data_IF_097562878097
#
_entry.id   IF_097562878097
#
_cell.length_a   1.000
_cell.length_b   1.000
_cell.length_c   1.000
_cell.angle_alpha   90.00
_cell.angle_beta   90.00
_cell.angle_gamma   90.00
#
_symmetry.space_group_name_H-M   'P 1'
#
loop_
_entity.id
_entity.type
_entity.pdbx_description
1 polymer ?
#
# COMPACT_ATOMS: atom_id res chain seq x y z
N UNK A 1 14.26 34.06 14.57
CA UNK A 1 13.56 33.21 15.74
C UNK A 1 12.54 32.01 14.70
N UNK A 2 13.37 31.30 14.05
CA UNK A 2 12.06 30.05 13.55
C UNK A 2 13.12 28.57 13.65
N UNK A 3 13.96 28.29 14.39
CA UNK A 3 14.75 27.19 14.37
C UNK A 3 13.75 26.05 14.50
N UNK A 4 12.54 25.93 15.76
CA UNK A 4 11.89 25.03 15.64
C UNK A 4 11.22 24.07 14.05
N UNK A 5 10.71 24.94 13.19
CA UNK A 5 10.09 24.72 12.14
C UNK A 5 10.96 24.55 11.22
N UNK A 6 12.03 24.73 11.15
CA UNK A 6 13.09 24.56 10.33
C UNK A 6 13.66 22.79 10.61
N UNK A 7 13.65 22.78 12.57
CA UNK A 7 14.12 21.52 12.66
C UNK A 7 12.74 20.02 12.25
N UNK A 8 11.53 21.03 12.48
CA UNK A 8 10.13 19.61 12.14
C UNK A 8 10.53 19.58 10.55
N UNK A 9 11.09 20.59 9.48
CA UNK A 9 10.57 20.35 8.71
C UNK A 9 12.00 19.65 7.91
N UNK A 10 13.11 19.41 8.64
CA UNK A 10 14.39 18.91 8.00
C UNK A 10 13.68 16.78 9.06
N UNK A 11 13.10 17.19 10.21
CA UNK A 11 12.73 15.72 11.04
C UNK A 11 11.75 15.16 9.64
N UNK A 12 10.77 15.67 9.56
CA UNK A 12 9.85 15.60 8.51
C UNK A 12 10.41 14.80 7.25
N UNK A 13 10.97 15.45 6.60
CA UNK A 13 11.85 15.06 5.52
C UNK A 13 12.75 13.65 5.34
N UNK A 14 13.59 13.52 6.73
CA UNK A 14 14.24 12.34 7.24
C UNK A 14 13.18 11.31 7.24
N UNK A 15 12.19 11.39 7.87
CA UNK A 15 11.28 10.41 8.46
C UNK A 15 10.32 10.03 6.79
N UNK A 16 10.08 11.13 6.36
CA UNK A 16 9.49 10.54 4.91
C UNK A 16 10.51 9.94 3.79
N UNK A 17 12.03 10.61 3.81
CA UNK A 17 12.97 9.43 2.96
C UNK A 17 13.14 8.18 3.71
N UNK A 18 13.08 7.56 5.09
CA UNK A 18 12.81 6.71 5.93
C UNK A 18 12.11 5.69 5.43
N UNK A 19 10.79 6.56 5.87
CA UNK A 19 9.43 5.28 5.24
C UNK A 19 9.51 5.59 3.65
N UNK A 20 9.70 5.75 2.31
CA UNK A 20 9.81 5.67 1.60
C UNK A 20 11.06 4.32 1.23
N UNK A 21 12.04 4.84 2.07
CA UNK A 21 13.57 3.72 1.70
C UNK A 21 12.78 2.39 2.31
N UNK A 22 12.31 2.41 3.21
CA UNK A 22 11.91 1.31 4.23
C UNK A 22 10.94 0.56 3.29
N UNK A 23 9.87 1.26 2.80
CA UNK A 23 8.97 0.23 1.85
C UNK A 23 9.11 0.10 0.68
N UNK A 24 10.43 0.89 0.21
CA UNK A 24 10.81 0.13 -1.10
C UNK A 24 11.48 -0.96 -0.93
N UNK A 25 12.16 -0.65 0.00
CA UNK A 25 13.07 -2.20 0.35
C UNK A 25 12.16 -3.08 0.82
N UNK A 26 11.31 -3.46 1.67
CA UNK A 26 10.48 -4.30 1.96
C UNK A 26 9.08 -4.78 1.09
N UNK A 27 8.73 -3.71 0.26
CA UNK A 27 8.52 -3.89 -1.09
C UNK A 27 8.87 -4.64 -1.97
N UNK A 28 9.94 -4.79 -2.46
CA UNK A 28 10.78 -4.70 -3.64
C UNK A 28 10.99 -6.44 -3.28
N UNK A 29 11.14 -7.24 -1.96
CA UNK A 29 10.51 -8.63 -3.13
C UNK A 29 8.91 -8.93 -3.71
N UNK A 30 8.13 -8.30 -2.86
CA UNK A 30 6.98 -8.67 -3.41
C UNK A 30 6.70 -7.95 -5.15
N UNK A 31 7.54 -6.66 -5.47
CA UNK A 31 7.26 -6.55 -6.85
C UNK A 31 8.19 -7.64 -7.42
N UNK A 32 9.33 -8.71 -6.95
CA UNK A 32 10.12 -9.47 -7.49
C UNK A 32 9.10 -10.87 -7.94
N UNK A 33 8.24 -10.99 -7.05
CA UNK A 33 7.30 -12.19 -7.07
C UNK A 33 6.04 -11.91 -8.19
N UNK A 34 5.71 -10.72 -8.64
CA UNK A 34 4.98 -10.41 -8.93
C UNK A 34 5.18 -10.11 -10.80
N UNK A 35 6.57 -9.85 -10.78
CA UNK A 35 7.04 -10.15 -12.15
C UNK A 35 6.96 -11.80 -12.88
N UNK A 36 6.85 -12.73 -12.37
CA UNK A 36 6.47 -13.95 -12.70
C UNK A 36 5.16 -13.92 -13.15
N UNK A 37 4.63 -14.79 -14.58
CA UNK A 37 3.80 -14.20 -15.43
C UNK A 37 2.48 -14.89 -14.78
N UNK A 38 2.85 -16.14 -14.44
CA UNK A 38 2.10 -17.37 -13.74
C UNK A 38 1.55 -16.81 -12.21
N UNK A 39 2.66 -16.35 -11.75
CA UNK A 39 2.10 -15.77 -10.29
C UNK A 39 1.61 -14.41 -10.14
N UNK A 40 1.48 -13.41 -11.09
CA UNK A 40 1.15 -11.98 -11.48
C UNK A 40 -0.55 -12.68 -11.61
N UNK A 41 -0.62 -13.75 -12.38
CA UNK A 41 -2.17 -14.33 -12.54
C UNK A 41 -2.92 -14.13 -11.30
N UNK A 42 -2.12 -15.19 -10.36
CA UNK A 42 -2.55 -15.67 -9.39
C UNK A 42 -2.99 -14.32 -8.39
N UNK A 43 -1.87 -13.39 -8.31
CA UNK A 43 -2.00 -12.81 -7.51
C UNK A 43 -3.30 -11.77 -7.63
N UNK A 44 -3.80 -11.48 -9.06
CA UNK A 44 -4.63 -10.66 -10.15
C UNK A 44 -6.13 -11.33 -9.31
N UNK A 45 -6.17 -12.75 -9.41
CA UNK A 45 -7.30 -13.15 -9.09
C UNK A 45 -7.80 -13.30 -7.83
N UNK A 46 -6.71 -13.71 -6.84
CA UNK A 46 -6.71 -12.96 -4.95
C UNK A 46 -7.16 -11.82 -4.71
N UNK A 47 -6.80 -10.37 -6.14
CA UNK A 47 -7.65 -9.67 -5.35
C UNK A 47 -8.54 -9.06 -6.19
N UNK A 48 -9.19 -9.59 -6.70
CA UNK A 48 -10.20 -9.71 -7.57
C UNK A 48 -11.64 -10.44 -7.07
N UNK A 49 -11.21 -11.32 -5.99
CA UNK A 49 -12.29 -11.99 -4.97
C UNK A 49 -12.17 -11.43 -3.75
N UNK A 50 -10.85 -10.38 -3.53
CA UNK A 50 -11.05 -9.78 -2.27
C UNK A 50 -12.03 -8.50 -2.53
N UNK A 51 -11.71 -7.87 -4.06
CA UNK A 51 -12.40 -6.57 -4.26
C UNK A 51 -14.39 -7.04 -4.21
N UNK A 52 -14.42 -8.84 -4.50
CA UNK A 52 -15.91 -8.65 -5.08
C UNK A 52 -16.40 -9.34 -3.28
N UNK A 53 -15.96 -9.32 -2.37
CA UNK A 53 -16.03 -9.85 -1.36
C UNK A 53 -16.28 -8.56 -0.40
N UNK A 54 -15.39 -7.43 -0.60
CA UNK A 54 -15.69 -6.23 0.31
C UNK A 54 -17.04 -5.89 0.09
N UNK A 55 -17.09 -5.82 -1.61
CA UNK A 55 -18.41 -5.06 -2.75
C UNK A 55 -19.13 -6.18 -2.19
N UNK A 56 -19.52 -7.32 -1.70
CA UNK A 56 -20.49 -8.16 -1.41
C UNK A 56 -20.74 -7.75 0.04
N UNK A 57 -20.33 -7.10 1.10
CA UNK A 57 -19.94 -6.93 2.47
C UNK A 57 -20.95 -5.63 2.67
N UNK A 58 -20.33 -4.57 2.08
CA UNK A 58 -20.65 -3.49 1.98
C UNK A 58 -21.87 -3.44 1.84
N UNK A 59 -22.61 -4.60 0.35
CA UNK A 59 -24.07 -4.57 -0.39
C UNK A 59 -24.66 -5.18 0.76
N UNK A 60 -24.62 -5.57 1.45
CA UNK A 60 -25.33 -6.38 2.44
C UNK A 60 -25.32 -5.52 3.75
N UNK A 61 -24.37 -4.84 4.26
CA UNK A 61 -24.75 -3.64 5.16
C UNK A 61 -25.44 -2.60 4.83
N UNK A 62 -25.57 -1.85 3.61
CA UNK A 62 -26.24 -1.34 3.12
C UNK A 62 -27.45 -1.59 2.48
N UNK A 63 -28.15 -2.78 2.59
CA UNK A 63 -28.94 -3.17 2.11
C UNK A 63 -29.34 -2.49 0.31
N UNK A 64 -28.64 -2.34 -0.43
CA UNK A 64 -28.57 -1.90 -1.90
C UNK A 64 -28.94 -3.04 -2.22
N UNK A 65 -30.09 -3.26 -2.80
CA UNK A 65 -30.45 -4.05 -3.98
C UNK A 65 -30.05 -4.33 -5.11
#
# INVERSE_FOLDING_TARGET
>A
MNNMLEILFKFTRFLIAVIIGFFLATLKPIFKVLKNKKRKTIFSIINMIMIVTIYYIIRTMTNQE
#
